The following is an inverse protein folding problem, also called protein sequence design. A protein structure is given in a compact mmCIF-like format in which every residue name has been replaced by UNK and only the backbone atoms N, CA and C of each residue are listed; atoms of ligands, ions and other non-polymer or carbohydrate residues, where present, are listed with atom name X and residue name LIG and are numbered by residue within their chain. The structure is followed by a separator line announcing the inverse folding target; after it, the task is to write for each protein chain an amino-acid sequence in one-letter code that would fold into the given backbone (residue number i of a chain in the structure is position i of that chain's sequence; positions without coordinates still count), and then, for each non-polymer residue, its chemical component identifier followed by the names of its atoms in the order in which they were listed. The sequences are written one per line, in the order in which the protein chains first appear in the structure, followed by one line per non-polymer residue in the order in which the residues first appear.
data_IF_347720715510
#
_entry.id   IF_347720715510
#
_cell.length_a   1.000
_cell.length_b   1.000
_cell.length_c   1.000
_cell.angle_alpha   90.00
_cell.angle_beta   90.00
_cell.angle_gamma   90.00
#
_symmetry.space_group_name_H-M   'P 1'
#
loop_
_entity.id
_entity.type
_entity.pdbx_description
1 polymer ?
2 non-polymer ?
3 non-polymer ?
4 water ?
#
# COMPACT_ATOMS: atom_id res chain seq x y z
N UNK A 1 2.42 -13.28 -26.97
CA UNK A 1 2.04 -12.41 -25.86
C UNK A 1 3.18 -11.59 -25.31
N UNK A 2 3.13 -10.25 -25.33
CA UNK A 2 4.00 -9.46 -24.46
C UNK A 2 3.19 -8.30 -23.85
N UNK A 3 3.67 -7.93 -22.72
CA UNK A 3 3.63 -7.41 -21.38
C UNK A 3 4.58 -6.24 -21.10
N UNK A 4 4.54 -5.31 -22.01
CA UNK A 4 5.32 -4.08 -22.01
C UNK A 4 4.65 -2.96 -21.27
N UNK A 5 5.18 -2.45 -20.19
CA UNK A 5 4.45 -1.36 -19.52
C UNK A 5 4.57 -0.07 -20.29
N UNK A 6 3.60 0.82 -20.14
CA UNK A 6 3.63 2.18 -20.63
C UNK A 6 3.25 3.10 -19.48
N UNK A 7 3.66 4.39 -19.56
CA UNK A 7 3.23 5.32 -18.49
C UNK A 7 1.72 5.31 -18.20
N UNK A 8 0.88 4.91 -19.15
CA UNK A 8 -0.55 4.85 -18.89
C UNK A 8 -0.93 3.83 -17.83
N UNK A 9 -0.07 2.83 -17.59
CA UNK A 9 -0.31 1.82 -16.57
C UNK A 9 -0.06 2.35 -15.16
N UNK A 10 0.48 3.54 -15.00
CA UNK A 10 0.60 4.21 -13.69
C UNK A 10 1.48 3.47 -12.71
N UNK A 11 2.52 2.82 -13.23
CA UNK A 11 3.48 2.16 -12.33
C UNK A 11 4.48 3.17 -11.79
N UNK A 12 4.65 3.15 -10.46
CA UNK A 12 5.54 4.09 -9.80
C UNK A 12 6.44 3.34 -8.83
N UNK A 13 7.59 3.96 -8.49
CA UNK A 13 8.59 3.36 -7.64
C UNK A 13 9.16 4.41 -6.68
N UNK A 14 9.46 4.04 -5.44
CA UNK A 14 10.14 4.98 -4.55
C UNK A 14 11.61 5.02 -4.93
N UNK A 15 12.20 6.21 -4.72
CA UNK A 15 13.64 6.31 -4.94
C UNK A 15 14.43 5.31 -4.09
N UNK A 16 13.88 5.03 -2.91
CA UNK A 16 14.56 4.18 -1.93
C UNK A 16 14.46 2.71 -2.29
N UNK A 17 13.70 2.35 -3.32
CA UNK A 17 13.54 0.92 -3.66
C UNK A 17 14.71 0.46 -4.50
N UNK A 18 14.74 0.92 -5.77
CA UNK A 18 15.88 0.58 -6.63
C UNK A 18 17.14 1.17 -6.02
N UNK A 19 17.05 2.22 -5.20
CA UNK A 19 18.23 2.81 -4.55
C UNK A 19 18.65 2.10 -3.28
N UNK A 20 17.99 1.01 -2.85
CA UNK A 20 18.42 0.33 -1.62
C UNK A 20 19.82 -0.24 -1.76
N UNK A 21 20.74 0.08 -0.86
CA UNK A 21 22.14 -0.32 -1.02
C UNK A 21 22.39 -1.71 -0.49
N UNK A 22 21.43 -2.34 0.16
CA UNK A 22 21.69 -3.75 0.54
C UNK A 22 22.13 -3.87 1.99
N UNK A 23 22.08 -2.79 2.77
CA UNK A 23 22.37 -2.95 4.21
C UNK A 23 21.26 -3.70 4.92
N UNK A 24 21.60 -4.78 5.66
CA UNK A 24 20.52 -5.46 6.42
C UNK A 24 21.00 -5.59 7.87
N UNK A 25 20.28 -6.15 8.81
CA UNK A 25 20.75 -6.17 10.20
C UNK A 25 22.07 -6.89 10.39
N UNK A 26 22.48 -7.71 9.43
CA UNK A 26 23.70 -8.49 9.65
C UNK A 26 24.75 -8.23 8.58
N UNK A 27 24.58 -7.18 7.76
CA UNK A 27 25.49 -7.04 6.62
C UNK A 27 25.60 -5.62 6.12
N UNK A 28 26.76 -5.35 5.56
CA UNK A 28 27.10 -4.09 4.97
C UNK A 28 26.45 -3.93 3.58
N UNK A 29 26.50 -2.71 3.07
CA UNK A 29 25.95 -2.45 1.75
C UNK A 29 26.67 -3.29 0.68
N UNK A 30 25.93 -3.78 -0.33
CA UNK A 30 26.56 -4.50 -1.43
C UNK A 30 26.52 -3.67 -2.70
N UNK A 31 25.85 -2.54 -2.70
CA UNK A 31 25.79 -1.69 -3.89
C UNK A 31 26.10 -0.24 -3.56
N UNK A 32 26.67 0.54 -4.48
CA UNK A 32 26.90 1.97 -4.26
C UNK A 32 25.60 2.72 -4.27
N UNK A 33 25.59 3.91 -3.72
CA UNK A 33 24.40 4.76 -3.81
C UNK A 33 24.14 5.17 -5.26
N UNK A 34 22.85 5.31 -5.53
CA UNK A 34 22.36 5.83 -6.79
C UNK A 34 21.99 7.32 -6.64
N UNK A 35 22.43 8.12 -7.60
CA UNK A 35 21.96 9.49 -7.72
C UNK A 35 20.48 9.47 -8.13
N UNK A 36 19.60 10.16 -7.43
CA UNK A 36 18.18 10.21 -7.80
C UNK A 36 17.92 10.49 -9.28
N UNK A 37 18.79 11.30 -9.86
CA UNK A 37 18.59 11.66 -11.29
C UNK A 37 18.79 10.43 -12.16
N UNK A 38 19.78 9.63 -11.76
CA UNK A 38 20.03 8.40 -12.50
C UNK A 38 18.83 7.45 -12.39
N UNK A 39 18.27 7.34 -11.19
CA UNK A 39 17.11 6.44 -11.02
C UNK A 39 15.91 6.90 -11.84
N UNK A 40 15.71 8.24 -11.87
CA UNK A 40 14.54 8.69 -12.64
C UNK A 40 14.74 8.34 -14.10
N UNK A 41 15.94 8.59 -14.62
CA UNK A 41 16.18 8.27 -16.03
C UNK A 41 16.02 6.77 -16.30
N UNK A 42 16.60 5.90 -15.47
CA UNK A 42 16.50 4.45 -15.76
C UNK A 42 15.07 3.93 -15.62
N UNK A 43 14.33 4.44 -14.63
CA UNK A 43 12.93 3.99 -14.48
C UNK A 43 12.07 4.42 -15.66
N UNK A 44 12.27 5.65 -16.15
CA UNK A 44 11.52 6.11 -17.31
C UNK A 44 11.81 5.20 -18.50
N UNK A 45 13.06 4.76 -18.64
CA UNK A 45 13.35 3.89 -19.78
C UNK A 45 12.62 2.56 -19.66
N UNK A 46 12.33 2.15 -18.44
CA UNK A 46 11.68 0.83 -18.24
C UNK A 46 10.19 0.91 -18.44
N UNK A 47 9.65 2.13 -18.55
CA UNK A 47 8.23 2.30 -18.76
C UNK A 47 7.48 2.74 -17.54
N UNK A 48 8.16 3.14 -16.47
CA UNK A 48 7.43 3.63 -15.31
C UNK A 48 6.75 4.96 -15.59
N UNK A 49 5.73 5.29 -14.80
CA UNK A 49 4.96 6.52 -14.88
C UNK A 49 5.54 7.59 -13.97
N UNK A 50 6.12 7.22 -12.83
CA UNK A 50 6.63 8.21 -11.91
C UNK A 50 7.42 7.62 -10.75
N UNK A 51 7.85 8.55 -9.89
CA UNK A 51 8.65 8.18 -8.73
C UNK A 51 8.08 8.84 -7.48
N UNK A 52 8.47 8.32 -6.32
CA UNK A 52 8.07 8.87 -5.02
C UNK A 52 9.33 9.04 -4.19
N UNK A 53 9.21 9.84 -3.14
CA UNK A 53 10.39 10.05 -2.30
C UNK A 53 10.03 10.37 -0.85
N UNK A 54 10.94 10.04 0.03
CA UNK A 54 11.04 10.66 1.33
C UNK A 54 11.88 11.97 1.21
N UNK A 55 11.57 12.96 2.04
CA UNK A 55 12.39 14.15 2.16
C UNK A 55 13.88 13.79 2.15
N UNK A 56 14.29 12.85 3.00
CA UNK A 56 15.72 12.60 3.12
C UNK A 56 16.30 11.77 1.98
N UNK A 57 15.51 11.25 1.07
CA UNK A 57 16.05 10.55 -0.09
C UNK A 57 16.58 11.53 -1.14
N UNK A 58 15.92 12.69 -1.15
CA UNK A 58 16.17 13.69 -2.19
C UNK A 58 17.15 14.76 -1.69
N UNK A 59 16.96 15.12 -0.41
CA UNK A 59 17.76 16.18 0.21
C UNK A 59 18.42 15.60 1.47
N UNK A 60 19.75 15.47 1.39
CA UNK A 60 20.50 14.87 2.50
C UNK A 60 20.14 15.55 3.82
N UNK A 61 19.89 14.75 4.84
CA UNK A 61 19.62 15.27 6.16
C UNK A 61 20.68 16.31 6.55
N UNK A 62 20.21 17.46 7.02
CA UNK A 62 20.92 18.59 7.55
C UNK A 62 21.34 19.56 6.47
N UNK A 63 20.95 19.32 5.22
CA UNK A 63 21.36 20.21 4.13
C UNK A 63 21.02 21.67 4.41
N UNK A 64 21.91 22.56 3.93
CA UNK A 64 21.66 23.99 3.98
C UNK A 64 20.55 24.36 2.99
N UNK A 65 19.85 25.48 3.21
CA UNK A 65 18.77 25.84 2.29
C UNK A 65 19.31 25.99 0.87
N UNK A 66 20.57 26.44 0.79
CA UNK A 66 21.14 26.57 -0.56
C UNK A 66 21.38 25.18 -1.13
N UNK A 67 21.85 24.20 -0.35
CA UNK A 67 22.00 22.91 -1.03
C UNK A 67 20.65 22.27 -1.32
N UNK A 68 19.65 22.49 -0.47
CA UNK A 68 18.29 22.01 -0.69
C UNK A 68 17.81 22.46 -2.06
N UNK A 69 17.87 23.76 -2.35
CA UNK A 69 17.48 24.29 -3.64
C UNK A 69 18.16 23.58 -4.81
N UNK A 70 19.46 23.38 -4.71
CA UNK A 70 20.27 22.72 -5.71
C UNK A 70 19.74 21.30 -5.96
N UNK A 71 19.48 20.55 -4.90
CA UNK A 71 19.03 19.16 -5.10
C UNK A 71 17.66 19.12 -5.77
N UNK A 72 16.77 20.03 -5.39
CA UNK A 72 15.43 20.01 -5.99
C UNK A 72 15.51 20.40 -7.46
N UNK A 73 16.32 21.43 -7.78
CA UNK A 73 16.39 21.90 -9.19
C UNK A 73 16.89 20.76 -10.09
N UNK A 74 17.93 20.02 -9.71
CA UNK A 74 18.43 18.91 -10.49
C UNK A 74 17.35 17.84 -10.69
N UNK A 75 16.64 17.55 -9.59
CA UNK A 75 15.60 16.52 -9.69
C UNK A 75 14.52 16.95 -10.67
N UNK A 76 14.09 18.21 -10.54
CA UNK A 76 13.05 18.74 -11.42
C UNK A 76 13.48 18.71 -12.87
N UNK A 77 14.76 18.98 -13.10
CA UNK A 77 15.16 18.89 -14.50
C UNK A 77 15.08 17.45 -14.99
N UNK A 78 15.42 16.47 -14.16
CA UNK A 78 15.28 15.07 -14.62
C UNK A 78 13.82 14.71 -14.88
N UNK A 79 12.90 15.24 -14.07
CA UNK A 79 11.46 14.99 -14.32
C UNK A 79 11.04 15.62 -15.64
N UNK A 80 11.50 16.85 -15.90
CA UNK A 80 11.15 17.52 -17.13
C UNK A 80 11.69 16.83 -18.37
N UNK A 81 12.89 16.26 -18.23
CA UNK A 81 13.55 15.61 -19.34
C UNK A 81 12.90 14.27 -19.70
N UNK A 82 12.27 13.64 -18.71
CA UNK A 82 11.75 12.27 -18.92
C UNK A 82 10.24 12.19 -18.98
N UNK A 83 9.50 13.24 -18.52
CA UNK A 83 8.05 13.16 -18.46
C UNK A 83 7.55 12.40 -17.24
N UNK A 84 8.44 12.02 -16.30
CA UNK A 84 8.05 11.31 -15.09
C UNK A 84 7.29 12.23 -14.14
N UNK A 85 6.35 11.71 -13.40
CA UNK A 85 5.57 12.43 -12.43
C UNK A 85 5.97 12.02 -11.01
N UNK A 86 5.51 12.83 -10.04
CA UNK A 86 5.69 12.55 -8.60
C UNK A 86 4.33 12.55 -7.91
N UNK A 87 3.65 11.41 -7.93
CA UNK A 87 2.27 11.39 -7.39
C UNK A 87 2.18 11.33 -5.87
N UNK A 88 3.26 10.96 -5.21
CA UNK A 88 3.18 10.73 -3.76
C UNK A 88 4.53 11.13 -3.16
N UNK A 89 4.48 11.64 -1.93
CA UNK A 89 5.72 11.89 -1.18
C UNK A 89 5.46 11.51 0.27
N UNK A 90 6.52 11.41 1.05
CA UNK A 90 6.40 11.02 2.45
C UNK A 90 7.60 11.56 3.21
N UNK A 91 7.61 11.40 4.51
CA UNK A 91 8.63 11.91 5.41
C UNK A 91 9.42 10.76 6.00
N UNK A 92 10.73 10.98 6.13
CA UNK A 92 11.49 9.98 6.89
C UNK A 92 11.44 10.38 8.37
N UNK A 93 10.60 9.63 9.11
CA UNK A 93 10.60 9.83 10.58
C UNK A 93 11.10 8.56 11.25
N UNK A 94 12.11 7.91 10.66
CA UNK A 94 12.50 6.63 11.25
C UNK A 94 13.99 6.42 11.22
N UNK A 95 14.77 7.03 10.35
CA UNK A 95 16.20 6.64 10.29
C UNK A 95 17.06 7.31 11.32
N UNK A 96 16.88 8.64 11.50
CA UNK A 96 17.77 9.35 12.44
C UNK A 96 17.56 8.89 13.87
N UNK A 97 18.62 8.72 14.65
CA UNK A 97 18.51 8.34 16.07
C UNK A 97 17.53 9.20 16.86
N UNK A 98 17.27 10.45 16.48
CA UNK A 98 16.34 11.21 17.31
C UNK A 98 14.95 10.56 17.30
N UNK A 99 14.60 9.78 16.27
CA UNK A 99 13.28 9.15 16.17
C UNK A 99 13.26 7.75 16.76
N UNK A 100 14.26 7.42 17.61
CA UNK A 100 14.34 6.02 18.13
C UNK A 100 13.10 5.60 18.93
N UNK A 101 12.36 6.52 19.52
CA UNK A 101 11.10 6.14 20.22
C UNK A 101 9.89 6.65 19.48
N UNK A 102 10.03 7.08 18.21
CA UNK A 102 8.91 7.53 17.40
C UNK A 102 9.11 8.98 16.96
N UNK A 103 8.19 9.43 16.12
CA UNK A 103 8.10 10.82 15.71
C UNK A 103 6.89 11.43 16.37
N UNK A 104 5.71 11.11 15.83
CA UNK A 104 4.48 11.71 16.38
C UNK A 104 4.11 11.22 17.77
N UNK A 105 4.59 10.04 18.19
CA UNK A 105 4.19 9.50 19.49
C UNK A 105 5.43 9.22 20.35
N UNK A 106 6.57 9.86 20.07
CA UNK A 106 7.73 9.79 20.95
C UNK A 106 7.31 10.26 22.34
N UNK A 107 7.87 9.67 23.37
CA UNK A 107 7.56 10.14 24.71
C UNK A 107 8.04 11.60 24.90
N UNK A 108 9.17 11.99 24.31
CA UNK A 108 9.70 13.34 24.49
C UNK A 108 8.89 14.32 23.64
N UNK A 109 8.30 15.31 24.29
CA UNK A 109 7.44 16.28 23.60
C UNK A 109 8.24 17.08 22.58
N UNK A 110 9.49 17.43 22.86
CA UNK A 110 10.23 18.25 21.89
C UNK A 110 10.44 17.45 20.60
N UNK A 111 10.62 16.14 20.71
CA UNK A 111 10.78 15.33 19.49
C UNK A 111 9.51 15.32 18.63
N UNK A 112 8.38 15.21 19.32
CA UNK A 112 7.07 15.23 18.62
C UNK A 112 6.94 16.55 17.86
N UNK A 113 7.33 17.68 18.43
CA UNK A 113 7.17 18.97 17.75
C UNK A 113 8.10 19.02 16.55
N UNK A 114 9.33 18.52 16.76
CA UNK A 114 10.26 18.46 15.61
C UNK A 114 9.69 17.60 14.50
N UNK A 115 9.12 16.43 14.84
CA UNK A 115 8.58 15.53 13.81
C UNK A 115 7.53 16.25 12.98
N UNK A 116 6.67 17.04 13.66
CA UNK A 116 5.64 17.77 12.93
C UNK A 116 6.24 18.82 12.00
N UNK A 117 7.22 19.60 12.48
CA UNK A 117 7.84 20.60 11.63
C UNK A 117 8.54 19.95 10.43
N UNK A 118 9.22 18.84 10.63
CA UNK A 118 9.94 18.17 9.53
C UNK A 118 8.92 17.73 8.49
N UNK A 119 7.79 17.21 8.94
CA UNK A 119 6.72 16.79 8.04
C UNK A 119 6.15 17.97 7.25
N UNK A 120 5.83 19.05 7.94
CA UNK A 120 5.21 20.21 7.26
C UNK A 120 6.10 20.76 6.18
N UNK A 121 7.40 20.88 6.47
CA UNK A 121 8.36 21.36 5.45
C UNK A 121 8.28 20.53 4.17
N UNK A 122 8.16 19.20 4.35
CA UNK A 122 8.12 18.36 3.16
C UNK A 122 6.74 18.34 2.52
N UNK A 123 5.64 18.64 3.21
CA UNK A 123 4.36 18.71 2.46
C UNK A 123 4.41 19.83 1.45
N UNK A 124 5.03 20.96 1.88
CA UNK A 124 5.13 22.10 0.95
C UNK A 124 5.91 21.68 -0.29
N UNK A 125 6.99 20.92 -0.09
CA UNK A 125 7.76 20.48 -1.25
C UNK A 125 6.92 19.52 -2.11
N UNK A 126 6.23 18.59 -1.46
CA UNK A 126 5.41 17.65 -2.19
C UNK A 126 4.39 18.35 -3.11
N UNK A 127 3.70 19.37 -2.57
CA UNK A 127 2.73 20.10 -3.38
C UNK A 127 3.39 20.77 -4.56
N UNK A 128 4.57 21.38 -4.33
CA UNK A 128 5.29 22.04 -5.44
C UNK A 128 5.62 21.05 -6.56
N UNK A 129 5.97 19.83 -6.22
CA UNK A 129 6.29 18.80 -7.23
C UNK A 129 5.04 18.12 -7.79
N UNK A 130 3.86 18.49 -7.32
CA UNK A 130 2.61 18.01 -7.89
C UNK A 130 2.07 16.75 -7.25
N UNK A 131 2.56 16.38 -6.07
CA UNK A 131 2.05 15.15 -5.46
C UNK A 131 0.60 15.30 -5.02
N UNK A 132 -0.17 14.22 -5.16
CA UNK A 132 -1.58 14.24 -4.78
C UNK A 132 -1.85 13.55 -3.44
N UNK A 133 -0.89 12.71 -3.03
CA UNK A 133 -1.08 11.89 -1.83
C UNK A 133 0.16 12.02 -0.96
N UNK A 134 0.00 12.15 0.35
CA UNK A 134 1.12 12.31 1.25
C UNK A 134 1.05 11.10 2.17
N UNK A 135 2.02 10.19 2.14
CA UNK A 135 1.93 8.98 2.96
C UNK A 135 2.60 9.18 4.30
N UNK A 136 2.03 8.56 5.33
CA UNK A 136 2.70 8.54 6.64
C UNK A 136 2.85 7.09 7.08
N UNK A 137 4.08 6.66 7.27
CA UNK A 137 4.35 5.34 7.81
C UNK A 137 5.02 5.55 9.17
N UNK A 138 4.32 5.21 10.23
CA UNK A 138 4.81 5.48 11.60
C UNK A 138 5.66 4.29 12.05
N UNK A 139 6.77 4.05 11.36
CA UNK A 139 7.56 2.84 11.59
C UNK A 139 8.19 2.79 12.98
N UNK A 140 8.41 3.95 13.62
CA UNK A 140 8.99 3.94 14.97
C UNK A 140 7.94 4.16 16.07
N UNK A 141 6.65 4.22 15.70
CA UNK A 141 5.59 4.48 16.69
C UNK A 141 5.23 3.14 17.30
N UNK A 142 5.59 2.90 18.54
CA UNK A 142 5.30 1.56 19.11
C UNK A 142 6.20 1.27 20.28
N UNK A 143 6.52 -0.01 20.49
CA UNK A 143 7.22 -0.35 21.74
C UNK A 143 7.81 -1.75 21.64
N UNK A 144 8.85 -1.98 22.46
CA UNK A 144 9.35 -3.36 22.70
C UNK A 144 8.85 -3.93 24.02
N UNK A 145 8.30 -3.09 24.89
CA UNK A 145 7.91 -3.51 26.23
C UNK A 145 6.64 -2.80 26.66
N UNK A 146 5.92 -3.42 27.58
CA UNK A 146 4.55 -2.97 27.89
C UNK A 146 4.49 -1.64 28.60
N UNK A 147 5.46 -1.33 29.46
CA UNK A 147 5.37 -0.09 30.24
C UNK A 147 5.84 1.13 29.54
N UNK A 148 6.54 0.98 28.43
CA UNK A 148 7.21 2.06 27.72
C UNK A 148 6.23 3.02 27.06
N UNK A 149 5.01 2.55 26.80
CA UNK A 149 4.11 3.33 25.94
C UNK A 149 2.69 3.11 26.45
N UNK A 150 2.03 4.16 26.94
CA UNK A 150 0.62 4.09 27.24
C UNK A 150 -0.10 4.28 25.91
N UNK A 151 -0.77 3.25 25.41
CA UNK A 151 -1.25 3.37 24.02
C UNK A 151 -2.42 4.33 23.93
N UNK A 152 -3.26 4.51 24.94
CA UNK A 152 -4.30 5.54 24.81
C UNK A 152 -3.68 6.91 24.70
N UNK A 153 -2.63 7.20 25.51
CA UNK A 153 -1.99 8.53 25.37
C UNK A 153 -1.32 8.64 23.99
N UNK A 154 -0.76 7.51 23.54
CA UNK A 154 -0.06 7.57 22.24
C UNK A 154 -1.05 7.85 21.13
N UNK A 155 -2.23 7.20 21.22
CA UNK A 155 -3.27 7.49 20.18
C UNK A 155 -3.74 8.91 20.26
N UNK A 156 -3.82 9.51 21.48
CA UNK A 156 -4.14 10.93 21.55
C UNK A 156 -3.11 11.79 20.81
N UNK A 157 -1.83 11.44 21.02
CA UNK A 157 -0.76 12.19 20.37
C UNK A 157 -0.81 11.97 18.85
N UNK A 158 -1.16 10.77 18.43
CA UNK A 158 -1.19 10.47 16.98
C UNK A 158 -2.31 11.27 16.35
N UNK A 159 -3.46 11.29 17.02
CA UNK A 159 -4.61 12.04 16.49
C UNK A 159 -4.26 13.54 16.47
N UNK A 160 -3.61 14.03 17.52
CA UNK A 160 -3.30 15.46 17.60
C UNK A 160 -2.41 15.81 16.41
N UNK A 161 -1.44 14.97 16.11
CA UNK A 161 -0.51 15.19 14.99
C UNK A 161 -1.25 15.23 13.65
N UNK A 162 -2.05 14.21 13.37
CA UNK A 162 -2.77 14.19 12.08
C UNK A 162 -3.78 15.32 12.04
N UNK A 163 -4.42 15.70 13.14
CA UNK A 163 -5.36 16.82 13.07
C UNK A 163 -4.64 18.12 12.75
N UNK A 164 -3.44 18.31 13.33
CA UNK A 164 -2.66 19.52 12.99
C UNK A 164 -2.27 19.57 11.53
N UNK A 165 -1.80 18.43 11.00
CA UNK A 165 -1.47 18.37 9.58
C UNK A 165 -2.68 18.66 8.68
N UNK A 166 -3.87 18.20 9.09
CA UNK A 166 -5.09 18.50 8.35
C UNK A 166 -5.41 19.99 8.41
N UNK A 167 -5.22 20.60 9.56
CA UNK A 167 -5.40 22.05 9.66
C UNK A 167 -4.45 22.80 8.77
N UNK A 168 -3.21 22.30 8.69
CA UNK A 168 -2.21 22.99 7.89
C UNK A 168 -2.65 22.95 6.43
N UNK A 169 -2.91 21.76 5.91
CA UNK A 169 -3.24 21.60 4.48
C UNK A 169 -4.44 22.43 4.14
N UNK A 170 -5.41 22.48 5.06
CA UNK A 170 -6.64 23.19 4.70
C UNK A 170 -6.43 24.70 4.76
N UNK A 171 -5.60 25.16 5.71
CA UNK A 171 -5.40 26.61 5.80
C UNK A 171 -4.55 27.11 4.65
N UNK A 172 -3.73 26.23 4.06
CA UNK A 172 -2.87 26.62 2.96
C UNK A 172 -3.63 26.48 1.65
N UNK A 173 -4.80 25.84 1.69
CA UNK A 173 -5.56 25.59 0.48
C UNK A 173 -5.00 24.50 -0.43
N UNK A 174 -4.16 23.60 0.08
CA UNK A 174 -3.58 22.54 -0.71
C UNK A 174 -4.57 21.44 -1.09
N UNK A 175 -4.46 20.91 -2.31
CA UNK A 175 -5.18 19.75 -2.77
C UNK A 175 -4.25 18.54 -2.61
N UNK A 176 -4.19 18.09 -1.37
CA UNK A 176 -3.41 16.88 -1.14
C UNK A 176 -4.17 16.12 -0.04
N UNK A 177 -4.10 14.80 -0.12
CA UNK A 177 -4.74 13.93 0.86
C UNK A 177 -3.72 13.06 1.56
N UNK A 178 -3.99 12.59 2.75
CA UNK A 178 -3.02 11.78 3.48
C UNK A 178 -3.35 10.31 3.39
N UNK A 179 -2.34 9.45 3.44
CA UNK A 179 -2.65 8.02 3.40
C UNK A 179 -1.81 7.39 4.51
N UNK A 180 -2.39 6.70 5.45
CA UNK A 180 -1.63 6.09 6.54
C UNK A 180 -1.28 4.68 6.12
N UNK A 181 -0.03 4.32 6.30
CA UNK A 181 0.48 3.02 5.96
C UNK A 181 0.65 2.17 7.21
N UNK A 182 -0.17 1.15 7.43
CA UNK A 182 -0.02 0.29 8.60
C UNK A 182 1.05 -0.76 8.39
N UNK A 183 1.63 -1.21 9.49
CA UNK A 183 2.60 -2.32 9.50
C UNK A 183 2.53 -2.93 10.90
N UNK A 184 2.51 -4.23 11.08
CA UNK A 184 2.31 -4.74 12.45
C UNK A 184 3.54 -4.70 13.37
N UNK A 185 4.74 -4.84 12.81
CA UNK A 185 5.97 -4.86 13.58
C UNK A 185 7.14 -4.58 12.62
N UNK A 186 8.31 -4.32 13.18
CA UNK A 186 9.56 -4.16 12.47
C UNK A 186 9.63 -2.74 11.91
N UNK A 187 10.46 -1.85 12.44
CA UNK A 187 11.49 -2.09 13.43
C UNK A 187 11.08 -2.10 14.87
N UNK A 188 9.88 -1.67 15.26
CA UNK A 188 9.54 -1.77 16.69
C UNK A 188 8.91 -3.14 16.94
N UNK A 189 8.95 -3.58 18.20
CA UNK A 189 8.44 -4.94 18.49
C UNK A 189 6.95 -5.05 18.18
N UNK A 190 6.17 -3.99 18.44
CA UNK A 190 4.79 -3.85 17.97
C UNK A 190 4.64 -2.39 17.53
N UNK A 191 4.02 -2.17 16.38
CA UNK A 191 3.82 -0.81 15.85
C UNK A 191 2.39 -0.40 16.04
N UNK A 192 2.09 0.84 16.35
CA UNK A 192 0.70 1.27 16.51
C UNK A 192 -0.03 1.30 15.17
N UNK A 193 -1.34 1.07 15.16
CA UNK A 193 -2.15 0.96 13.94
C UNK A 193 -1.56 -0.17 13.09
N UNK A 194 -1.54 -1.42 13.58
CA UNK A 194 -0.77 -2.49 12.95
C UNK A 194 -1.35 -3.06 11.67
N UNK A 195 -2.62 -2.83 11.39
CA UNK A 195 -3.20 -3.38 10.17
C UNK A 195 -4.14 -2.36 9.51
N UNK A 196 -4.57 -2.65 8.28
CA UNK A 196 -5.52 -1.78 7.58
C UNK A 196 -6.74 -1.49 8.46
N UNK A 197 -7.25 -2.51 9.17
CA UNK A 197 -8.45 -2.24 9.98
C UNK A 197 -8.20 -1.23 11.07
N UNK A 198 -7.07 -1.38 11.78
CA UNK A 198 -6.78 -0.44 12.88
C UNK A 198 -6.60 0.97 12.33
N UNK A 199 -5.97 1.11 11.18
CA UNK A 199 -5.84 2.45 10.55
C UNK A 199 -7.18 3.01 10.14
N UNK A 200 -8.06 2.23 9.50
CA UNK A 200 -9.37 2.71 9.09
C UNK A 200 -10.15 3.20 10.32
N UNK A 201 -10.05 2.44 11.44
CA UNK A 201 -10.83 2.79 12.62
C UNK A 201 -10.36 4.11 13.23
N UNK A 202 -9.04 4.28 13.24
CA UNK A 202 -8.45 5.49 13.77
C UNK A 202 -8.88 6.71 12.98
N UNK A 203 -8.92 6.58 11.65
CA UNK A 203 -9.28 7.75 10.81
C UNK A 203 -10.61 8.37 11.11
N UNK A 204 -11.55 7.50 11.51
CA UNK A 204 -12.93 7.92 11.81
C UNK A 204 -12.98 8.78 13.06
N UNK A 205 -11.89 8.82 13.83
CA UNK A 205 -11.82 9.67 15.05
C UNK A 205 -11.07 10.97 14.79
N UNK A 206 -10.59 11.19 13.56
CA UNK A 206 -9.91 12.45 13.25
C UNK A 206 -10.93 13.58 13.05
N UNK A 207 -10.45 14.83 13.15
CA UNK A 207 -11.43 15.92 13.02
C UNK A 207 -11.94 16.02 11.58
N UNK A 208 -11.11 15.77 10.57
CA UNK A 208 -11.58 15.88 9.18
C UNK A 208 -11.30 14.55 8.47
N UNK A 209 -12.09 13.53 8.77
CA UNK A 209 -11.75 12.19 8.28
C UNK A 209 -11.68 12.12 6.77
N UNK A 210 -12.38 13.02 6.05
CA UNK A 210 -12.42 12.92 4.59
C UNK A 210 -11.02 13.17 4.02
N UNK A 211 -10.07 13.75 4.76
CA UNK A 211 -8.74 14.02 4.22
C UNK A 211 -7.79 12.83 4.32
N UNK A 212 -8.25 11.74 4.93
CA UNK A 212 -7.33 10.67 5.27
C UNK A 212 -7.83 9.32 4.77
N UNK A 213 -6.91 8.54 4.21
CA UNK A 213 -7.17 7.18 3.75
C UNK A 213 -6.01 6.28 4.15
N UNK A 214 -5.96 5.10 3.54
CA UNK A 214 -4.92 4.13 3.85
C UNK A 214 -4.01 3.89 2.63
N UNK A 215 -2.77 3.52 2.88
CA UNK A 215 -1.80 3.03 1.91
C UNK A 215 -1.33 1.65 2.36
N UNK A 216 -2.10 0.60 2.10
CA UNK A 216 -1.78 -0.75 2.57
C UNK A 216 -0.63 -1.30 1.74
N UNK A 217 0.18 -2.18 2.32
CA UNK A 217 1.28 -2.84 1.63
C UNK A 217 1.07 -4.35 1.68
N UNK A 218 1.24 -5.00 0.54
CA UNK A 218 1.01 -6.44 0.46
C UNK A 218 1.70 -7.18 1.62
N UNK A 219 3.02 -6.98 1.75
CA UNK A 219 3.75 -7.82 2.71
C UNK A 219 3.38 -7.46 4.14
N UNK A 220 2.95 -6.23 4.42
CA UNK A 220 2.66 -5.87 5.81
C UNK A 220 1.46 -6.66 6.36
N UNK A 221 0.36 -6.70 5.57
CA UNK A 221 -0.79 -7.44 6.11
C UNK A 221 -0.41 -8.92 6.21
N UNK A 222 0.40 -9.39 5.27
CA UNK A 222 0.81 -10.80 5.29
C UNK A 222 1.75 -11.12 6.45
N UNK A 223 2.43 -10.14 7.02
CA UNK A 223 3.22 -10.37 8.23
C UNK A 223 2.38 -10.65 9.46
N UNK A 224 1.07 -10.37 9.34
CA UNK A 224 0.14 -10.77 10.40
C UNK A 224 -0.73 -11.97 9.96
N UNK A 225 -0.39 -12.55 8.81
CA UNK A 225 -1.06 -13.78 8.33
C UNK A 225 -2.46 -13.44 7.79
N UNK A 226 -2.70 -12.15 7.46
CA UNK A 226 -4.03 -11.76 7.00
C UNK A 226 -4.17 -11.85 5.49
N UNK A 227 -5.39 -11.83 4.98
CA UNK A 227 -5.67 -11.93 3.56
C UNK A 227 -5.65 -10.54 2.98
N UNK A 228 -4.64 -10.25 2.17
CA UNK A 228 -4.49 -8.89 1.66
C UNK A 228 -5.65 -8.50 0.79
N UNK A 229 -6.07 -9.26 -0.20
CA UNK A 229 -7.25 -8.89 -1.00
C UNK A 229 -8.47 -8.58 -0.14
N UNK A 230 -8.70 -9.36 0.92
CA UNK A 230 -9.85 -9.05 1.80
C UNK A 230 -9.71 -7.66 2.44
N UNK A 231 -8.49 -7.33 2.90
CA UNK A 231 -8.29 -6.03 3.60
C UNK A 231 -8.48 -4.92 2.59
N UNK A 232 -7.98 -5.10 1.38
CA UNK A 232 -8.16 -4.09 0.33
C UNK A 232 -9.64 -3.93 0.03
N UNK A 233 -10.40 -5.02 0.00
CA UNK A 233 -11.85 -4.91 -0.25
C UNK A 233 -12.49 -4.07 0.84
N UNK A 234 -12.09 -4.26 2.10
CA UNK A 234 -12.69 -3.45 3.17
C UNK A 234 -12.34 -1.97 2.99
N UNK A 235 -11.11 -1.69 2.58
CA UNK A 235 -10.70 -0.27 2.35
C UNK A 235 -11.49 0.34 1.20
N UNK A 236 -11.68 -0.45 0.13
CA UNK A 236 -12.48 0.06 -1.01
C UNK A 236 -13.92 0.33 -0.57
N UNK A 237 -14.44 -0.65 0.19
CA UNK A 237 -15.82 -0.53 0.65
C UNK A 237 -15.98 0.76 1.44
N UNK A 238 -14.94 1.12 2.23
CA UNK A 238 -15.02 2.31 3.06
C UNK A 238 -14.74 3.59 2.26
N UNK A 239 -14.30 3.45 1.00
CA UNK A 239 -13.96 4.64 0.19
C UNK A 239 -12.59 5.19 0.58
N UNK A 240 -11.66 4.37 1.10
CA UNK A 240 -10.45 4.90 1.71
C UNK A 240 -9.16 4.40 1.07
N UNK A 241 -9.27 3.71 -0.06
CA UNK A 241 -8.02 3.21 -0.68
C UNK A 241 -7.43 4.33 -1.55
N UNK A 242 -6.56 5.14 -0.94
CA UNK A 242 -6.01 6.31 -1.61
C UNK A 242 -4.73 6.00 -2.39
N UNK A 243 -4.06 4.91 -2.03
CA UNK A 243 -2.75 4.57 -2.58
C UNK A 243 -2.47 3.12 -2.23
N UNK A 244 -1.54 2.44 -2.87
CA UNK A 244 -1.28 1.07 -2.50
C UNK A 244 0.21 0.77 -2.76
N UNK A 245 0.81 -0.05 -1.88
CA UNK A 245 2.20 -0.43 -2.06
C UNK A 245 2.26 -1.91 -2.40
N UNK A 246 2.84 -2.24 -3.54
CA UNK A 246 2.89 -3.61 -4.06
C UNK A 246 4.27 -4.21 -3.93
N UNK A 247 4.29 -5.45 -3.40
CA UNK A 247 5.53 -6.17 -3.29
C UNK A 247 5.17 -7.63 -2.98
N UNK A 248 6.13 -8.44 -2.55
CA UNK A 248 5.83 -9.84 -2.21
C UNK A 248 6.46 -10.22 -0.87
N UNK A 249 5.89 -11.24 -0.24
CA UNK A 249 6.29 -11.63 1.11
C UNK A 249 6.06 -13.11 1.25
N UNK A 250 7.00 -13.89 1.76
CA UNK A 250 6.73 -15.29 2.02
C UNK A 250 6.38 -15.53 3.49
N UNK A 251 5.12 -15.24 3.83
CA UNK A 251 4.59 -15.61 5.13
C UNK A 251 4.96 -14.67 6.25
N UNK A 252 4.84 -15.23 7.46
CA UNK A 252 5.02 -14.49 8.69
C UNK A 252 6.48 -14.58 9.10
N UNK A 253 7.18 -13.50 8.86
CA UNK A 253 8.61 -13.38 9.17
C UNK A 253 8.98 -11.92 8.98
N UNK A 254 10.26 -11.60 9.02
CA UNK A 254 10.69 -10.21 8.71
C UNK A 254 10.13 -9.73 7.38
N UNK A 255 9.96 -8.41 7.21
CA UNK A 255 9.39 -7.95 5.94
C UNK A 255 10.47 -7.98 4.87
N UNK A 256 10.16 -8.82 3.87
CA UNK A 256 11.10 -9.13 2.81
C UNK A 256 11.09 -8.10 1.67
N UNK A 257 9.95 -7.48 1.36
CA UNK A 257 9.85 -6.51 0.28
C UNK A 257 10.36 -7.10 -1.02
N UNK A 258 9.98 -8.37 -1.34
CA UNK A 258 10.34 -8.92 -2.64
C UNK A 258 9.60 -8.21 -3.77
N UNK A 259 10.11 -8.45 -4.99
CA UNK A 259 9.35 -7.86 -6.10
C UNK A 259 7.93 -8.36 -6.19
N UNK A 260 7.03 -7.51 -6.73
CA UNK A 260 5.64 -7.92 -6.83
C UNK A 260 5.47 -9.16 -7.68
N UNK A 261 4.64 -10.12 -7.22
CA UNK A 261 4.37 -11.39 -7.90
C UNK A 261 5.13 -12.52 -7.21
N UNK A 262 6.28 -12.20 -6.61
CA UNK A 262 6.97 -13.14 -5.69
C UNK A 262 6.16 -13.25 -4.41
N UNK A 263 6.49 -14.21 -3.57
CA UNK A 263 5.75 -14.43 -2.33
C UNK A 263 4.48 -15.19 -2.72
N UNK A 264 3.35 -14.69 -2.27
CA UNK A 264 2.08 -15.44 -2.40
C UNK A 264 1.49 -15.10 -3.77
N UNK A 265 1.72 -15.95 -4.74
CA UNK A 265 1.31 -15.65 -6.12
C UNK A 265 -0.19 -15.62 -6.30
N UNK A 266 -0.91 -16.57 -5.65
CA UNK A 266 -2.39 -16.57 -5.83
C UNK A 266 -2.98 -15.32 -5.19
N UNK A 267 -2.42 -14.89 -4.06
CA UNK A 267 -2.94 -13.61 -3.47
C UNK A 267 -2.73 -12.44 -4.41
N UNK A 268 -1.62 -12.46 -5.14
CA UNK A 268 -1.32 -11.37 -6.10
C UNK A 268 -2.38 -11.37 -7.19
N UNK A 269 -2.78 -12.54 -7.68
CA UNK A 269 -3.82 -12.71 -8.71
C UNK A 269 -5.13 -12.13 -8.18
N UNK A 270 -5.56 -12.55 -6.96
CA UNK A 270 -6.87 -12.03 -6.49
C UNK A 270 -6.78 -10.55 -6.21
N UNK A 271 -5.58 -10.04 -5.85
CA UNK A 271 -5.44 -8.59 -5.63
C UNK A 271 -5.63 -7.83 -6.93
N UNK A 272 -4.93 -8.25 -7.99
CA UNK A 272 -5.09 -7.55 -9.30
C UNK A 272 -6.52 -7.66 -9.79
N UNK A 273 -7.17 -8.83 -9.67
CA UNK A 273 -8.57 -9.01 -10.06
C UNK A 273 -9.42 -7.96 -9.37
N UNK A 274 -9.22 -7.79 -8.07
CA UNK A 274 -10.02 -6.81 -7.33
C UNK A 274 -9.70 -5.36 -7.69
N UNK A 275 -8.42 -4.98 -7.80
CA UNK A 275 -8.14 -3.57 -8.17
C UNK A 275 -8.73 -3.21 -9.51
N UNK A 276 -8.60 -4.12 -10.47
CA UNK A 276 -9.04 -3.82 -11.84
C UNK A 276 -10.56 -3.89 -11.90
N UNK A 277 -11.18 -4.81 -11.17
CA UNK A 277 -12.64 -4.85 -11.29
C UNK A 277 -13.27 -3.72 -10.48
N UNK A 278 -12.67 -3.24 -9.43
CA UNK A 278 -13.21 -2.10 -8.70
C UNK A 278 -12.88 -0.76 -9.37
N UNK A 279 -12.02 -0.74 -10.37
CA UNK A 279 -11.75 0.54 -11.04
C UNK A 279 -10.78 1.40 -10.22
N UNK A 280 -9.91 0.80 -9.44
CA UNK A 280 -8.95 1.59 -8.67
C UNK A 280 -8.14 2.43 -9.65
N UNK A 281 -8.08 3.74 -9.47
CA UNK A 281 -7.42 4.52 -10.53
C UNK A 281 -6.17 5.22 -10.05
N UNK A 282 -5.68 4.83 -8.87
CA UNK A 282 -4.48 5.50 -8.36
C UNK A 282 -3.22 4.84 -8.85
N UNK A 283 -2.06 5.29 -8.37
CA UNK A 283 -0.81 4.67 -8.78
C UNK A 283 -0.70 3.21 -8.34
N UNK A 284 0.03 2.44 -9.13
CA UNK A 284 0.43 1.09 -8.75
C UNK A 284 1.90 1.23 -8.34
N UNK A 285 2.12 1.46 -7.07
CA UNK A 285 3.44 1.78 -6.54
C UNK A 285 4.14 0.53 -5.99
N UNK A 286 5.38 0.41 -6.35
CA UNK A 286 6.12 -0.74 -5.87
C UNK A 286 7.04 -0.30 -4.73
N UNK A 287 6.81 -0.82 -3.53
CA UNK A 287 7.72 -0.56 -2.42
C UNK A 287 8.45 -1.87 -2.17
N UNK A 288 9.55 -2.09 -2.85
CA UNK A 288 10.24 -3.37 -2.82
C UNK A 288 11.75 -3.14 -2.71
N UNK A 289 12.50 -4.20 -2.41
CA UNK A 289 13.93 -4.11 -2.32
C UNK A 289 14.59 -5.14 -3.21
N UNK A 290 15.35 -4.76 -4.21
CA UNK A 290 16.06 -5.78 -4.99
C UNK A 290 17.00 -6.52 -4.03
N UNK A 291 17.01 -7.83 -3.96
CA UNK A 291 17.86 -8.52 -2.99
C UNK A 291 19.31 -8.11 -3.09
N UNK A 292 19.97 -8.16 -1.92
CA UNK A 292 21.35 -7.62 -1.86
C UNK A 292 22.36 -8.52 -2.57
N UNK A 293 21.88 -9.70 -3.04
CA UNK A 293 22.67 -10.57 -3.90
C UNK A 293 22.92 -9.95 -5.27
N UNK A 294 22.14 -8.95 -5.64
CA UNK A 294 22.15 -8.49 -7.04
C UNK A 294 23.07 -7.31 -7.28
N UNK A 295 23.62 -7.23 -8.53
CA UNK A 295 24.28 -5.99 -8.92
C UNK A 295 23.28 -5.04 -9.58
N UNK A 296 23.73 -3.92 -10.16
CA UNK A 296 22.71 -3.02 -10.73
C UNK A 296 21.93 -3.63 -11.89
N UNK A 297 22.53 -4.57 -12.64
CA UNK A 297 21.72 -5.18 -13.70
C UNK A 297 20.58 -5.93 -13.04
N UNK A 298 20.80 -6.60 -11.92
CA UNK A 298 19.72 -7.33 -11.25
C UNK A 298 18.72 -6.36 -10.62
N UNK A 299 19.18 -5.16 -10.24
CA UNK A 299 18.19 -4.23 -9.70
C UNK A 299 17.15 -3.88 -10.76
N UNK A 300 17.65 -3.59 -11.98
CA UNK A 300 16.71 -3.15 -13.03
C UNK A 300 15.85 -4.31 -13.50
N UNK A 301 16.42 -5.53 -13.48
CA UNK A 301 15.64 -6.71 -13.83
C UNK A 301 14.51 -6.93 -12.82
N UNK A 302 14.80 -6.71 -11.54
CA UNK A 302 13.80 -6.92 -10.47
C UNK A 302 12.69 -5.90 -10.59
N UNK A 303 13.09 -4.64 -10.88
CA UNK A 303 12.09 -3.58 -11.10
C UNK A 303 11.20 -3.87 -12.31
N UNK A 304 11.79 -4.29 -13.42
CA UNK A 304 11.01 -4.62 -14.62
C UNK A 304 10.03 -5.75 -14.30
N UNK A 305 10.52 -6.69 -13.48
CA UNK A 305 9.70 -7.86 -13.14
C UNK A 305 8.44 -7.50 -12.36
N UNK A 306 8.51 -6.47 -11.51
CA UNK A 306 7.35 -5.95 -10.79
C UNK A 306 6.24 -5.63 -11.77
N UNK A 307 6.62 -4.87 -12.81
CA UNK A 307 5.61 -4.41 -13.74
C UNK A 307 5.12 -5.54 -14.63
N UNK A 308 6.04 -6.37 -15.08
CA UNK A 308 5.66 -7.52 -15.91
C UNK A 308 4.64 -8.43 -15.21
N UNK A 309 4.92 -8.73 -13.95
CA UNK A 309 4.01 -9.64 -13.22
C UNK A 309 2.64 -9.00 -13.03
N UNK A 310 2.58 -7.70 -12.75
CA UNK A 310 1.26 -7.09 -12.70
C UNK A 310 0.53 -7.29 -14.02
N UNK A 311 1.22 -7.04 -15.13
CA UNK A 311 0.52 -7.07 -16.43
C UNK A 311 0.14 -8.51 -16.79
N UNK A 312 0.95 -9.52 -16.42
CA UNK A 312 0.50 -10.89 -16.71
C UNK A 312 -0.75 -11.18 -15.86
N UNK A 313 -0.69 -10.87 -14.56
CA UNK A 313 -1.87 -11.18 -13.72
C UNK A 313 -3.11 -10.43 -14.17
N UNK A 314 -2.95 -9.18 -14.63
CA UNK A 314 -4.09 -8.43 -15.15
C UNK A 314 -4.75 -9.13 -16.32
N UNK A 315 -3.91 -9.66 -17.21
CA UNK A 315 -4.46 -10.38 -18.37
C UNK A 315 -5.21 -11.65 -17.95
N UNK A 316 -4.62 -12.40 -16.99
CA UNK A 316 -5.22 -13.66 -16.54
C UNK A 316 -6.51 -13.38 -15.76
N UNK A 317 -6.53 -12.34 -14.92
CA UNK A 317 -7.77 -12.07 -14.17
C UNK A 317 -8.89 -11.63 -15.11
N UNK A 318 -8.54 -10.85 -16.13
CA UNK A 318 -9.55 -10.40 -17.08
C UNK A 318 -10.13 -11.58 -17.88
N UNK A 319 -9.24 -12.51 -18.26
CA UNK A 319 -9.71 -13.68 -19.00
C UNK A 319 -10.62 -14.55 -18.15
N UNK A 320 -10.30 -14.66 -16.87
CA UNK A 320 -11.12 -15.40 -15.89
C UNK A 320 -12.52 -14.79 -15.84
N UNK A 321 -12.58 -13.47 -15.68
CA UNK A 321 -13.89 -12.86 -15.50
C UNK A 321 -14.70 -12.86 -16.80
N UNK A 322 -14.01 -12.92 -17.93
CA UNK A 322 -14.75 -12.82 -19.20
C UNK A 322 -15.21 -14.20 -19.70
N UNK A 323 -14.68 -15.26 -19.09
CA UNK A 323 -14.97 -16.63 -19.55
C UNK A 323 -16.41 -17.03 -19.28
N UNK A 324 -17.21 -17.38 -20.27
CA UNK A 324 -18.61 -17.74 -19.99
C UNK A 324 -18.70 -18.92 -19.03
N UNK A 325 -17.71 -19.80 -19.05
CA UNK A 325 -17.81 -20.95 -18.14
C UNK A 325 -17.66 -20.51 -16.67
N UNK A 326 -16.82 -19.46 -16.49
CA UNK A 326 -16.61 -18.94 -15.13
C UNK A 326 -17.86 -18.18 -14.72
N UNK A 327 -18.47 -17.44 -15.65
CA UNK A 327 -19.70 -16.69 -15.29
C UNK A 327 -20.79 -17.66 -14.88
N UNK A 328 -20.87 -18.79 -15.54
CA UNK A 328 -21.87 -19.82 -15.14
C UNK A 328 -21.52 -20.42 -13.77
N UNK A 329 -20.23 -20.69 -13.53
CA UNK A 329 -19.79 -21.20 -12.21
C UNK A 329 -20.07 -20.20 -11.11
N UNK A 330 -19.93 -18.90 -11.36
CA UNK A 330 -20.23 -17.93 -10.31
C UNK A 330 -21.72 -17.98 -9.94
N UNK A 331 -22.58 -18.15 -10.96
CA UNK A 331 -24.00 -18.29 -10.65
C UNK A 331 -24.24 -19.60 -9.92
N UNK A 332 -23.50 -20.66 -10.26
CA UNK A 332 -23.73 -21.94 -9.59
C UNK A 332 -23.36 -21.78 -8.12
N UNK A 333 -22.39 -20.91 -7.79
CA UNK A 333 -21.95 -20.72 -6.41
C UNK A 333 -22.70 -19.60 -5.70
N UNK A 334 -23.68 -19.05 -6.38
CA UNK A 334 -24.63 -18.06 -5.90
C UNK A 334 -23.95 -16.74 -5.57
N UNK A 335 -22.88 -16.41 -6.30
CA UNK A 335 -22.33 -15.04 -6.08
C UNK A 335 -23.37 -13.97 -6.49
N UNK A 336 -24.24 -14.31 -7.45
CA UNK A 336 -25.28 -13.33 -7.80
C UNK A 336 -26.22 -13.05 -6.63
N UNK A 337 -26.53 -14.07 -5.84
CA UNK A 337 -27.42 -13.91 -4.70
C UNK A 337 -26.74 -13.13 -3.56
N UNK A 338 -25.43 -13.30 -3.46
CA UNK A 338 -24.72 -12.53 -2.42
C UNK A 338 -24.88 -11.01 -2.63
N UNK A 339 -24.99 -10.59 -3.89
CA UNK A 339 -25.11 -9.17 -4.26
C UNK A 339 -26.54 -8.66 -4.06
N UNK A 340 -27.49 -9.57 -3.79
CA UNK A 340 -28.87 -9.07 -3.63
C UNK A 340 -29.16 -8.80 -2.17
N UNK A 341 -29.94 -7.75 -1.86
CA UNK A 341 -30.23 -7.51 -0.45
C UNK A 341 -30.92 -8.68 0.23
N UNK A 342 -30.53 -8.90 1.47
CA UNK A 342 -31.18 -9.92 2.29
C UNK A 342 -32.64 -9.64 2.56
N UNK A 343 -32.93 -8.39 2.83
CA UNK A 343 -34.30 -8.07 3.28
C UNK A 343 -34.71 -6.67 2.84
N UNK A 344 -34.69 -6.45 1.52
CA UNK A 344 -35.17 -5.14 1.08
C UNK A 344 -36.66 -4.97 1.39
N UNK A 345 -37.39 -6.00 1.72
CA UNK A 345 -38.81 -5.95 2.07
C UNK A 345 -38.95 -5.28 3.43
N UNK A 346 -37.87 -5.27 4.21
CA UNK A 346 -37.87 -4.58 5.50
C UNK A 346 -38.05 -5.49 6.68
N UNK A 347 -37.84 -5.00 7.90
CA UNK A 347 -37.83 -5.79 9.11
C UNK A 347 -39.16 -6.50 9.35
N UNK A 348 -40.21 -5.66 9.25
CA UNK A 348 -41.52 -6.17 9.58
C UNK A 348 -41.90 -7.29 8.62
N UNK A 349 -41.63 -7.14 7.33
CA UNK A 349 -41.97 -8.25 6.41
C UNK A 349 -41.12 -9.48 6.70
N UNK A 350 -39.86 -9.24 7.08
CA UNK A 350 -39.02 -10.40 7.43
C UNK A 350 -39.57 -11.17 8.62
N UNK A 351 -40.03 -10.43 9.64
CA UNK A 351 -40.59 -11.04 10.84
C UNK A 351 -41.88 -11.80 10.50
N UNK A 352 -42.62 -11.35 9.51
CA UNK A 352 -43.89 -11.98 9.14
C UNK A 352 -43.74 -13.10 8.11
N UNK A 353 -42.52 -13.30 7.62
CA UNK A 353 -42.29 -14.27 6.55
C UNK A 353 -42.06 -15.67 7.07
N UNK A 354 -43.09 -16.49 7.00
CA UNK A 354 -42.93 -17.85 7.54
C UNK A 354 -41.88 -18.65 6.78
N UNK A 355 -41.61 -18.30 5.52
CA UNK A 355 -40.61 -19.12 4.82
C UNK A 355 -39.20 -18.84 5.31
N UNK A 356 -39.06 -17.80 6.14
CA UNK A 356 -37.70 -17.48 6.63
C UNK A 356 -37.41 -18.20 7.93
N UNK A 357 -38.39 -18.91 8.50
CA UNK A 357 -38.08 -19.55 9.77
C UNK A 357 -39.04 -20.69 10.05
N UNK A 358 -40.32 -20.39 10.32
CA UNK A 358 -41.29 -21.40 10.70
C UNK A 358 -41.31 -22.52 9.67
N UNK A 359 -41.29 -22.18 8.38
CA UNK A 359 -41.44 -23.18 7.31
C UNK A 359 -40.19 -23.27 6.45
N UNK A 360 -39.06 -22.82 6.97
CA UNK A 360 -37.80 -22.95 6.24
C UNK A 360 -37.26 -24.36 6.38
N UNK A 361 -36.93 -25.00 5.27
CA UNK A 361 -36.48 -26.37 5.24
C UNK A 361 -34.96 -26.33 5.38
N UNK A 362 -34.49 -26.43 6.63
CA UNK A 362 -33.04 -26.29 6.87
C UNK A 362 -32.25 -27.43 6.27
N UNK A 363 -32.80 -28.63 6.30
CA UNK A 363 -32.07 -29.77 5.75
C UNK A 363 -31.88 -29.65 4.25
N UNK A 364 -32.89 -29.12 3.55
CA UNK A 364 -32.74 -29.03 2.10
C UNK A 364 -31.68 -27.99 1.77
N UNK A 365 -31.70 -26.90 2.54
CA UNK A 365 -30.75 -25.81 2.29
C UNK A 365 -29.33 -26.30 2.57
N UNK A 366 -29.19 -27.04 3.68
CA UNK A 366 -27.86 -27.50 4.06
C UNK A 366 -27.27 -28.48 3.06
N UNK A 367 -28.12 -29.23 2.35
CA UNK A 367 -27.64 -30.25 1.40
C UNK A 367 -27.11 -29.57 0.13
N UNK A 368 -27.40 -28.28 -0.12
CA UNK A 368 -26.94 -27.74 -1.39
C UNK A 368 -25.43 -27.49 -1.40
N UNK A 369 -24.63 -28.05 -2.29
CA UNK A 369 -23.18 -27.77 -2.28
C UNK A 369 -22.96 -26.36 -2.81
N UNK A 370 -21.86 -25.74 -2.36
CA UNK A 370 -21.58 -24.39 -2.83
C UNK A 370 -20.81 -24.37 -4.15
N UNK A 371 -20.24 -25.50 -4.60
CA UNK A 371 -19.51 -25.59 -5.88
C UNK A 371 -18.27 -24.68 -5.93
N UNK A 372 -17.69 -24.41 -4.74
CA UNK A 372 -16.54 -23.50 -4.70
C UNK A 372 -15.28 -24.15 -5.27
N UNK A 373 -15.15 -25.49 -5.17
CA UNK A 373 -13.86 -26.08 -5.61
C UNK A 373 -13.74 -26.07 -7.15
N UNK A 374 -14.87 -26.33 -7.82
CA UNK A 374 -14.86 -26.25 -9.30
C UNK A 374 -14.52 -24.81 -9.70
N UNK A 375 -15.13 -23.82 -9.06
CA UNK A 375 -14.85 -22.40 -9.33
C UNK A 375 -13.38 -22.09 -9.13
N UNK A 376 -12.82 -22.56 -8.01
CA UNK A 376 -11.40 -22.26 -7.69
C UNK A 376 -10.46 -22.98 -8.65
N UNK A 377 -10.84 -24.15 -9.18
CA UNK A 377 -9.94 -24.80 -10.14
C UNK A 377 -10.05 -24.09 -11.49
N UNK A 378 -11.20 -23.52 -11.87
CA UNK A 378 -11.22 -22.67 -13.07
C UNK A 378 -10.30 -21.46 -12.88
N UNK A 379 -10.27 -20.90 -11.66
CA UNK A 379 -9.40 -19.74 -11.40
C UNK A 379 -7.92 -20.15 -11.53
N UNK A 380 -7.63 -21.35 -11.03
CA UNK A 380 -6.25 -21.84 -11.10
C UNK A 380 -5.86 -22.07 -12.54
N UNK A 381 -6.72 -22.74 -13.31
CA UNK A 381 -6.46 -23.00 -14.73
C UNK A 381 -6.22 -21.68 -15.48
N UNK A 382 -7.01 -20.63 -15.17
CA UNK A 382 -6.80 -19.34 -15.85
C UNK A 382 -5.48 -18.73 -15.46
N UNK A 383 -5.16 -18.72 -14.16
CA UNK A 383 -3.87 -18.18 -13.69
C UNK A 383 -2.70 -18.87 -14.40
N UNK A 384 -2.72 -20.20 -14.56
CA UNK A 384 -1.60 -20.95 -15.16
C UNK A 384 -1.64 -21.02 -16.66
N UNK A 385 -2.68 -20.42 -17.27
CA UNK A 385 -2.81 -20.45 -18.73
C UNK A 385 -3.05 -21.85 -19.24
N UNK A 386 -3.84 -22.61 -18.49
CA UNK A 386 -4.12 -23.98 -18.85
C UNK A 386 -5.56 -24.12 -19.29
N UNK A 387 -6.18 -23.11 -19.86
CA UNK A 387 -7.55 -23.43 -20.28
C UNK A 387 -7.58 -24.13 -21.64
N UNK A 388 -8.55 -25.05 -21.81
CA UNK A 388 -8.81 -25.80 -23.01
C UNK A 388 -10.28 -25.87 -23.34
X LIG B 1 7.07 -2.06 3.97
X LIG C 1 7.54 -3.87 3.78
X LIG D 1 5.50 0.65 2.06
X LIG E 1 8.04 0.00 5.62
X LIG E 1 7.20 0.84 4.69
X LIG E 1 7.82 2.11 4.09
X LIG E 1 6.74 3.13 3.71
X LIG E 1 7.34 4.47 3.20
X LIG E 1 6.14 5.43 3.50
X LIG E 1 8.34 -1.17 5.81
X LIG E 1 6.69 0.05 3.65
X LIG E 1 8.63 2.04 2.84
X LIG E 1 6.11 2.67 2.57
X LIG E 1 8.44 4.77 4.09
X LIG E 1 6.00 6.47 2.51
#
# INVERSE_FOLDING_TARGET
MNYQPTPEDRFTFGLWTVGWQGRDPFGDATRRALDPVESVRRLAELGAHGVTFHDDDLIPFGSSDSEREEHVKRFRQALDDTGMKVPMATTNLFTHPVFKDGGFTANDRDVRRYALRKTIRNIDLAVELGAETYVAWGGREGAESGGAKDVRDALDRMKEAFDLLGEYVTSQGYDIRFAIEPKPNEPRGDILLPTVGHALAFIERLERPELYGVNPEVGHEQMAGLNFPHGIAQALWAGKLFHIDLNGQNGIKYDQDLRFGAGDLRAAFWLVDLLESAGYSGPRHFDFKPPRTEDFDGVWASAAGCMRNYLILKERAAAFRADPEVQEALRASRLDELARPTAADGLQALLDDRSAFEEFDVDAAAARGMAFERLDQLAMDHLLGARG
NI NI
NI NI
NI NI
GLO C1 C2 C3 C4 C5 C6 O1 O2 O3 O4 O5 O6
#
